data_IF_152341318819
#
_entry.id   IF_152341318819
#
_cell.length_a   1.000
_cell.length_b   1.000
_cell.length_c   1.000
_cell.angle_alpha   90.00
_cell.angle_beta   90.00
_cell.angle_gamma   90.00
#
_symmetry.space_group_name_H-M   'P 1'
#
loop_
_entity.id
_entity.type
_entity.pdbx_description
1 polymer ?
#
# COMPACT_ATOMS: atom_id res chain seq x y z
N UNK A 1 13.72 -4.73 23.58
CA UNK A 1 12.62 -4.19 22.97
C UNK A 1 11.18 -4.57 24.01
N UNK A 2 10.43 -5.89 24.14
CA UNK A 2 9.33 -6.09 24.81
C UNK A 2 9.07 -5.74 26.54
N UNK A 3 10.66 -6.13 26.58
CA UNK A 3 10.56 -5.62 28.67
C UNK A 3 10.15 -4.47 28.67
N UNK A 4 11.40 -3.61 27.45
CA UNK A 4 10.92 -1.56 27.77
C UNK A 4 9.81 -1.51 27.47
N UNK A 5 8.58 -2.04 26.46
CA UNK A 5 7.33 -1.63 26.17
C UNK A 5 6.75 -2.01 27.64
N UNK A 6 6.43 -3.09 28.02
CA UNK A 6 6.06 -3.63 29.27
C UNK A 6 6.34 -2.97 30.36
N UNK A 7 7.48 -2.50 30.36
CA UNK A 7 7.96 -1.46 31.97
C UNK A 7 7.42 -0.13 31.52
N UNK A 8 7.04 0.38 30.77
CA UNK A 8 6.07 1.46 30.39
C UNK A 8 5.25 1.93 30.04
N UNK A 9 4.76 0.25 30.56
CA UNK A 9 3.34 0.67 30.43
C UNK A 9 2.58 0.20 31.94
N UNK A 10 3.89 -0.64 32.83
CA UNK A 10 3.63 -0.88 34.03
C UNK A 10 2.65 -2.40 33.89
N UNK A 11 3.51 -2.98 32.75
CA UNK A 11 2.72 -4.48 32.44
C UNK A 11 4.00 -5.76 33.12
N UNK A 12 2.94 -6.85 33.83
CA UNK A 12 3.84 -7.81 33.82
C UNK A 12 4.13 -8.45 31.99
N UNK A 13 5.48 -8.92 32.41
CA UNK A 13 6.22 -9.95 31.30
C UNK A 13 5.34 -11.11 31.93
N UNK A 14 4.39 -11.55 30.85
CA UNK A 14 3.59 -13.11 31.38
C UNK A 14 4.18 -14.02 29.79
N UNK A 15 3.53 -15.14 30.05
CA UNK A 15 4.11 -16.19 28.73
C UNK A 15 3.35 -15.75 27.55
N UNK A 16 2.59 -15.02 27.21
CA UNK A 16 2.02 -14.51 25.81
C UNK A 16 2.81 -13.65 25.65
N UNK A 17 3.15 -12.78 26.56
CA UNK A 17 4.27 -11.52 25.46
C UNK A 17 5.21 -12.01 25.19
N UNK A 18 5.68 -12.95 25.95
CA UNK A 18 7.12 -13.60 25.49
C UNK A 18 7.04 -14.42 24.18
N UNK A 19 5.98 -14.85 23.72
CA UNK A 19 6.04 -15.56 22.53
C UNK A 19 6.37 -14.69 21.30
N UNK A 20 5.75 -13.38 21.35
CA UNK A 20 5.73 -12.14 20.75
C UNK A 20 7.77 -12.28 20.45
N UNK A 21 8.75 -12.27 21.32
CA UNK A 21 10.19 -12.35 21.15
C UNK A 21 10.73 -13.78 20.64
N UNK A 22 9.83 -14.57 20.52
CA UNK A 22 10.28 -16.08 19.00
C UNK A 22 10.43 -15.96 17.86
N UNK A 23 11.26 -15.45 17.14
CA UNK A 23 11.48 -15.29 16.20
C UNK A 23 12.13 -15.99 15.33
N UNK A 24 12.01 -16.61 14.06
CA UNK A 24 12.72 -17.20 13.12
C UNK A 24 14.50 -16.97 13.15
N UNK A 25 15.14 -18.32 13.18
CA UNK A 25 16.29 -17.90 12.85
C UNK A 25 16.86 -17.50 11.97
N UNK A 26 17.81 -16.34 11.95
CA UNK A 26 18.24 -15.47 10.92
C UNK A 26 17.81 -14.50 10.27
N UNK A 27 16.23 -13.83 10.58
CA UNK A 27 15.38 -13.12 10.95
C UNK A 27 15.94 -11.72 11.09
N UNK A 28 15.97 -10.75 9.93
CA UNK A 28 16.04 -9.19 9.55
C UNK A 28 14.74 -8.43 11.56
N UNK A 29 14.88 -8.16 12.00
CA UNK A 29 13.99 -7.54 12.89
C UNK A 29 13.43 -6.21 11.87
N UNK A 30 11.95 -6.03 12.29
CA UNK A 30 11.78 -4.70 12.10
C UNK A 30 11.01 -4.14 13.23
N UNK A 31 11.81 -3.13 13.90
CA UNK A 31 11.32 -2.50 15.14
C UNK A 31 9.93 -1.93 14.97
N UNK A 32 9.53 -2.67 16.42
CA UNK A 32 7.90 -1.82 16.07
C UNK A 32 8.18 -0.34 17.53
N UNK A 33 7.72 0.54 17.24
CA UNK A 33 7.88 1.84 17.80
C UNK A 33 7.11 1.99 18.80
N UNK A 34 5.38 1.39 18.57
CA UNK A 34 4.05 1.59 18.88
C UNK A 34 3.70 0.30 19.71
N UNK A 35 3.67 -0.56 19.57
CA UNK A 35 3.71 -2.17 20.24
C UNK A 35 4.53 -3.05 20.70
N UNK A 36 4.09 -3.58 21.32
CA UNK A 36 5.09 -4.56 22.18
C UNK A 36 5.78 -5.80 21.01
N UNK A 37 4.64 -5.83 19.99
CA UNK A 37 5.16 -7.33 19.11
C UNK A 37 6.09 -6.77 17.68
N UNK A 38 7.14 -7.12 17.81
CA UNK A 38 8.06 -6.86 16.49
C UNK A 38 7.60 -7.32 15.50
N UNK A 39 7.78 -6.46 14.57
CA UNK A 39 8.34 -7.22 12.59
C UNK A 39 9.13 -7.73 12.69
N UNK A 40 9.41 -9.08 11.55
CA UNK A 40 10.62 -9.54 11.07
C UNK A 40 10.22 -9.59 9.49
N UNK A 41 11.84 -9.72 8.92
CA UNK A 41 11.68 -10.23 7.34
C UNK A 41 12.75 -11.28 7.37
N UNK A 42 12.13 -12.26 6.16
CA UNK A 42 12.68 -13.92 5.67
C UNK A 42 13.41 -13.83 4.57
N UNK A 43 14.07 -14.35 4.23
CA UNK A 43 14.35 -14.63 2.86
C UNK A 43 13.98 -16.62 2.75
N UNK A 44 13.10 -16.73 1.91
CA UNK A 44 12.77 -18.05 2.18
C UNK A 44 13.01 -18.84 0.63
N UNK A 45 13.85 -19.72 0.81
CA UNK A 45 14.32 -20.59 -0.93
C UNK A 45 12.44 -20.62 -1.21
N UNK A 46 12.16 -20.66 -2.36
CA UNK A 46 10.92 -21.48 -3.18
C UNK A 46 11.67 -21.85 -4.66
N UNK A 47 10.76 -22.81 -4.63
CA UNK A 47 11.25 -23.27 -6.46
C UNK A 47 12.16 -22.57 -7.41
N UNK A 48 11.67 -21.40 -7.67
CA UNK A 48 11.90 -20.87 -8.89
C UNK A 48 13.05 -19.41 -8.55
N UNK A 49 13.10 -19.72 -6.89
CA UNK A 49 14.03 -18.60 -6.17
C UNK A 49 14.16 -18.04 -4.74
N UNK A 50 14.32 -17.00 -4.61
CA UNK A 50 14.16 -16.45 -3.27
C UNK A 50 12.60 -15.72 -2.88
N UNK A 51 11.94 -15.50 -2.20
CA UNK A 51 11.06 -15.37 -1.66
C UNK A 51 10.96 -14.24 -0.17
N UNK A 52 10.72 -13.03 -0.28
CA UNK A 52 10.98 -11.87 0.69
C UNK A 52 9.95 -11.93 1.04
N UNK A 53 9.93 -12.66 2.82
CA UNK A 53 8.38 -12.42 3.86
C UNK A 53 8.44 -11.02 4.92
N UNK A 54 7.91 -10.67 4.78
CA UNK A 54 7.68 -9.73 5.61
C UNK A 54 6.44 -10.36 6.94
N UNK A 55 6.26 -10.02 8.16
CA UNK A 55 5.48 -10.46 9.15
C UNK A 55 5.71 -9.46 9.99
N UNK A 56 4.44 -8.64 9.87
CA UNK A 56 3.77 -6.85 10.62
C UNK A 56 2.93 -7.49 11.98
N UNK A 57 3.15 -6.50 12.86
CA UNK A 57 1.51 -6.21 13.48
C UNK A 57 0.30 -6.50 12.93
N UNK A 58 -1.13 -6.75 13.15
CA UNK A 58 -2.27 -6.36 12.56
C UNK A 58 -3.13 -5.23 12.99
N UNK A 59 -2.25 -4.57 14.00
CA UNK A 59 -3.13 -3.69 14.25
C UNK A 59 -2.47 -2.04 13.26
N UNK A 60 -3.35 -1.74 12.27
CA UNK A 60 -3.04 -1.02 11.83
C UNK A 60 -1.88 0.34 11.67
N UNK A 61 -2.35 0.79 13.03
CA UNK A 61 -1.22 2.00 13.46
C UNK A 61 0.26 1.80 14.01
N UNK A 62 0.53 0.19 13.99
CA UNK A 62 1.53 -0.14 14.42
C UNK A 62 2.38 -0.27 13.08
N UNK A 63 1.24 -0.97 12.01
CA UNK A 63 1.67 -1.79 10.70
C UNK A 63 1.90 -0.43 10.04
N UNK A 64 1.58 0.24 10.29
CA UNK A 64 1.73 1.74 9.51
C UNK A 64 3.45 2.84 9.62
N UNK A 65 3.67 2.04 10.68
CA UNK A 65 5.27 2.63 11.17
C UNK A 65 6.37 1.69 10.47
N UNK A 66 6.07 0.48 10.61
CA UNK A 66 6.62 -0.48 9.81
C UNK A 66 6.68 -0.33 8.29
N UNK A 67 5.72 0.56 7.55
CA UNK A 67 5.79 0.26 6.15
C UNK A 67 6.64 1.21 5.33
N UNK A 68 7.72 2.36 5.90
CA UNK A 68 8.60 2.86 5.63
C UNK A 68 10.07 2.13 5.52
N UNK A 69 10.39 1.38 6.26
CA UNK A 69 11.72 0.67 6.55
C UNK A 69 11.67 -0.49 5.61
N UNK A 70 9.87 -1.16 5.35
CA UNK A 70 9.58 -2.33 4.67
C UNK A 70 9.38 -1.58 2.81
N UNK A 71 9.40 -0.79 2.85
CA UNK A 71 9.55 -0.04 1.47
C UNK A 71 11.26 0.35 0.58
N UNK A 72 11.71 1.04 1.97
CA UNK A 72 13.18 1.01 1.86
C UNK A 72 13.84 -0.55 1.26
N UNK A 73 13.80 -1.51 2.24
CA UNK A 73 14.16 -2.91 1.92
C UNK A 73 13.88 -2.94 0.56
N UNK A 74 12.12 -3.27 0.10
CA UNK A 74 12.08 -3.36 -1.48
C UNK A 74 12.61 -2.40 -2.02
N UNK A 75 12.57 -1.19 -2.47
CA UNK A 75 13.37 -0.19 -2.97
C UNK A 75 14.57 -0.81 -3.22
N UNK A 76 15.48 -0.90 -2.10
CA UNK A 76 17.08 -1.76 -2.37
C UNK A 76 17.21 -2.64 -3.07
N UNK A 77 16.18 -3.51 -2.61
CA UNK A 77 16.27 -4.93 -3.34
C UNK A 77 16.12 -5.06 -5.06
N UNK A 78 15.15 -4.21 -5.40
CA UNK A 78 14.54 -4.19 -6.58
C UNK A 78 14.14 -2.90 -7.20
N UNK A 79 15.50 -2.73 -7.29
CA UNK A 79 15.18 -1.09 -7.88
C UNK A 79 14.50 -0.75 -9.17
N UNK A 80 13.86 0.58 -9.32
CA UNK A 80 13.09 0.15 -10.97
C UNK A 80 11.78 -0.56 -10.62
N UNK A 81 11.13 -0.60 -9.72
CA UNK A 81 10.18 -1.00 -9.63
C UNK A 81 9.15 -0.05 -9.97
N UNK A 82 8.40 0.05 -10.95
CA UNK A 82 7.51 0.84 -11.70
C UNK A 82 6.21 1.56 -10.57
N UNK A 83 6.81 2.82 -10.37
CA UNK A 83 6.18 3.61 -9.69
C UNK A 83 4.70 3.74 -10.19
N UNK A 84 3.45 3.51 -9.44
CA UNK A 84 2.52 4.00 -9.79
C UNK A 84 2.00 4.66 -8.81
N UNK A 85 1.29 6.03 -9.72
CA UNK A 85 0.41 7.14 -9.19
C UNK A 85 -0.78 7.74 -9.98
N UNK A 86 -1.58 7.45 -8.07
CA UNK A 86 -3.15 7.51 -8.65
C UNK A 86 -3.50 8.13 -7.87
N UNK A 87 -4.05 9.20 -8.85
CA UNK A 87 -5.38 10.47 -8.23
C UNK A 87 -6.55 9.70 -8.08
N UNK A 88 -7.55 9.96 -7.19
CA UNK A 88 -8.72 9.37 -6.21
C UNK A 88 -9.92 10.24 -6.35
N UNK A 89 -10.45 10.61 -7.11
CA UNK A 89 -11.47 11.48 -7.04
C UNK A 89 -13.08 10.81 -6.37
N UNK A 90 -13.61 11.25 -5.31
CA UNK A 90 -14.36 10.67 -5.04
C UNK A 90 -15.88 11.62 -5.40
N UNK A 91 -16.83 10.64 -5.99
CA UNK A 91 -18.20 11.10 -6.46
C UNK A 91 -19.56 10.71 -5.58
N UNK A 92 -20.11 11.59 -5.67
CA UNK A 92 -21.74 10.88 -4.63
C UNK A 92 -23.00 10.96 -5.45
N UNK A 93 -23.53 10.22 -5.69
CA UNK A 93 -24.92 9.82 -5.97
C UNK A 93 -24.78 9.90 -7.42
N UNK A 94 -23.49 9.25 -8.20
CA UNK A 94 -23.39 9.08 -9.34
C UNK A 94 -23.23 7.24 -9.64
N UNK A 95 -23.52 6.84 -10.41
CA UNK A 95 -23.49 5.48 -10.93
C UNK A 95 -22.39 5.44 -11.74
N UNK A 96 -21.19 4.30 -12.03
CA UNK A 96 -20.67 4.11 -12.85
C UNK A 96 -20.59 4.18 -14.40
N UNK A 97 -21.81 3.82 -14.70
CA UNK A 97 -22.57 4.34 -15.72
C UNK A 97 -22.62 5.46 -16.39
N UNK A 98 -23.37 6.14 -15.60
CA UNK A 98 -23.17 7.40 -15.49
C UNK A 98 -22.04 8.17 -15.67
N UNK A 99 -20.81 8.28 -14.66
CA UNK A 99 -19.98 8.84 -14.71
C UNK A 99 -18.76 8.70 -16.06
N UNK A 100 -18.72 6.79 -16.60
CA UNK A 100 -18.31 6.48 -17.67
C UNK A 100 -19.20 7.87 -18.76
N UNK A 101 -20.21 7.85 -19.31
CA UNK A 101 -20.94 8.26 -20.11
C UNK A 101 -20.64 10.11 -20.39
N UNK A 102 -20.57 10.81 -18.95
CA UNK A 102 -20.63 12.01 -18.62
C UNK A 102 -18.96 12.31 -19.04
N UNK A 103 -17.82 11.68 -18.43
CA UNK A 103 -16.44 11.64 -18.76
C UNK A 103 -16.66 11.25 -20.44
N UNK A 104 -16.96 10.39 -21.13
CA UNK A 104 -17.36 10.29 -22.86
C UNK A 104 -17.92 11.53 -23.50
N UNK A 105 -18.95 12.06 -22.84
CA UNK A 105 -19.76 12.94 -23.42
C UNK A 105 -19.28 14.50 -23.56
N UNK A 106 -17.84 14.51 -22.57
CA UNK A 106 -17.13 15.80 -22.35
C UNK A 106 -16.24 15.93 -23.46
N UNK A 107 -15.10 15.17 -23.93
CA UNK A 107 -13.94 14.98 -24.76
C UNK A 107 -14.29 14.21 -25.59
N UNK A 108 -14.31 13.14 -25.70
CA UNK A 108 -14.27 11.67 -26.42
C UNK A 108 -15.46 11.31 -27.43
N UNK A 109 -15.46 11.63 -28.49
CA UNK A 109 -16.41 10.22 -29.57
C UNK A 109 -16.32 9.13 -29.15
N UNK A 110 -17.67 8.60 -29.56
CA UNK A 110 -17.44 7.08 -28.99
C UNK A 110 -16.28 6.16 -29.15
N UNK A 111 -15.95 5.36 -27.75
CA UNK A 111 -15.18 4.59 -27.67
C UNK A 111 -13.60 4.93 -26.75
N UNK A 112 -13.36 5.80 -26.91
CA UNK A 112 -11.83 5.74 -26.07
C UNK A 112 -12.22 6.73 -25.26
N UNK A 113 -11.46 7.44 -24.02
CA UNK A 113 -10.80 8.56 -23.21
C UNK A 113 -9.91 9.19 -23.87
N UNK A 114 -10.35 10.69 -24.23
CA UNK A 114 -9.54 11.61 -24.73
C UNK A 114 -8.27 11.99 -24.20
N UNK A 115 -8.10 10.61 -23.56
CA UNK A 115 -6.77 11.06 -22.47
C UNK A 115 -5.22 10.57 -22.93
N UNK A 116 -4.01 11.37 -22.58
CA UNK A 116 -2.81 11.10 -23.23
C UNK A 116 -3.22 9.76 -22.58
N UNK A 117 -1.82 8.65 -23.62
CA UNK A 117 -2.59 7.38 -23.38
C UNK A 117 -1.25 6.60 -22.37
N UNK A 118 -0.59 7.82 -21.43
CA UNK A 118 0.11 7.65 -20.12
C UNK A 118 -0.91 7.14 -19.05
N UNK A 119 -2.12 7.76 -19.22
CA UNK A 119 -3.11 7.83 -18.34
C UNK A 119 -3.93 6.45 -18.27
N UNK A 120 -4.65 5.72 -17.12
CA UNK A 120 -5.17 5.06 -17.37
C UNK A 120 -6.50 5.58 -16.30
N UNK A 121 -7.84 5.17 -16.61
CA UNK A 121 -8.82 5.14 -15.94
C UNK A 121 -9.88 4.21 -15.62
N UNK A 122 -9.74 4.32 -13.94
CA UNK A 122 -10.78 2.80 -13.62
C UNK A 122 -11.74 3.87 -12.82
N UNK A 123 -12.76 2.89 -11.89
CA UNK A 123 -13.75 3.08 -11.43
C UNK A 123 -13.47 1.64 -10.55
N UNK A 124 -13.98 2.35 -9.26
CA UNK A 124 -14.75 1.48 -7.93
C UNK A 124 -16.31 2.13 -7.69
N UNK A 125 -16.60 1.09 -8.00
CA UNK A 125 -17.97 1.24 -7.42
C UNK A 125 -18.84 1.06 -6.24
N UNK A 126 -19.58 1.66 -5.02
CA UNK A 126 -19.92 1.49 -4.09
C UNK A 126 -20.60 2.38 -3.08
N UNK A 127 -22.47 2.16 -3.68
CA UNK A 127 -23.18 3.00 -3.41
C UNK A 127 -23.17 3.31 -1.96
N UNK A 128 -22.99 4.72 -1.68
CA UNK A 128 -23.62 6.01 -2.98
C UNK A 128 -23.00 6.30 -3.32
N UNK A 129 -21.04 5.81 -3.05
CA UNK A 129 -19.98 6.90 -3.65
C UNK A 129 -19.81 6.23 -4.56
N UNK A 130 -19.05 6.62 -5.67
CA UNK A 130 -18.02 6.12 -6.72
C UNK A 130 -16.92 6.72 -6.99
N UNK A 131 -15.83 5.79 -6.59
CA UNK A 131 -14.35 6.20 -6.74
C UNK A 131 -13.95 5.81 -8.05
N UNK A 132 -13.59 7.61 -9.00
CA UNK A 132 -13.01 7.58 -10.28
C UNK A 132 -11.20 7.82 -9.78
N UNK A 133 -10.54 6.59 -10.84
CA UNK A 133 -9.13 6.77 -10.71
C UNK A 133 -8.44 7.15 -11.88
N UNK A 134 -7.11 7.82 -11.68
CA UNK A 134 -6.46 8.61 -13.23
C UNK A 134 -4.94 7.88 -12.30
N UNK A 135 -4.57 6.78 -13.16
CA UNK A 135 -3.63 6.23 -12.70
C UNK A 135 -2.29 6.40 -13.69
N UNK A 136 -1.22 6.83 -13.51
CA UNK A 136 0.16 6.88 -14.45
C UNK A 136 1.12 6.15 -14.02
N UNK A 137 1.93 5.23 -14.79
CA UNK A 137 3.26 3.78 -14.19
C UNK A 137 4.40 4.42 -14.21
N UNK A 138 4.46 5.94 -15.03
CA UNK A 138 5.93 6.97 -15.03
C UNK A 138 5.54 7.96 -14.26
N UNK A 139 6.27 8.55 -12.95
CA UNK A 139 6.32 9.46 -12.22
C UNK A 139 6.35 10.87 -12.86
N UNK A 140 7.03 10.59 -13.74
CA UNK A 140 7.16 12.05 -15.72
C UNK A 140 5.78 12.24 -15.94
N UNK A 141 4.42 11.67 -16.11
CA UNK A 141 3.54 11.92 -16.82
C UNK A 141 2.24 12.40 -15.42
N UNK A 142 3.07 13.02 -14.13
CA UNK A 142 2.09 13.21 -13.30
C UNK A 142 1.25 14.04 -14.28
N UNK A 143 1.85 15.29 -14.69
CA UNK A 143 1.44 16.35 -15.06
C UNK A 143 0.60 16.31 -16.45
N UNK A 144 0.16 14.45 -16.92
CA UNK A 144 -0.56 14.21 -17.99
C UNK A 144 -1.84 13.97 -17.32
N UNK A 145 -1.62 13.21 -16.21
CA UNK A 145 -3.13 12.60 -15.23
C UNK A 145 -3.42 14.07 -15.02
N UNK A 146 -2.66 15.42 -14.14
CA UNK A 146 -3.23 16.31 -13.51
C UNK A 146 -4.14 17.26 -14.67
N UNK A 147 -3.80 17.98 -16.04
CA UNK A 147 -4.33 18.00 -16.65
C UNK A 147 -5.56 17.41 -17.20
N UNK A 148 -6.04 16.14 -17.18
CA UNK A 148 -7.47 15.74 -17.63
C UNK A 148 -8.28 15.96 -16.10
N UNK A 149 -7.91 17.02 -15.03
CA UNK A 149 -9.25 17.43 -14.40
C UNK A 149 -9.61 18.79 -14.75
#
# INVERSE_FOLDING_TARGET
HLERWCAGRGLPLDGANRKQALLPAGCTILPNARGSAVGFAVDLRVNTGSCRVYCTPGVPGELATMLEPVCEDLTARWPGLPAVDILRLQTFGLGESTAQQLIADDGAGEGAAPWPAAVSLGFRAGAPQLEIKLAVTDPAAGADRDACL
#
